data_IF_196783274017
#
_entry.id   IF_196783274017
#
_cell.length_a   1.000
_cell.length_b   1.000
_cell.length_c   1.000
_cell.angle_alpha   90.00
_cell.angle_beta   90.00
_cell.angle_gamma   90.00
#
_symmetry.space_group_name_H-M   'P 1'
#
loop_
_entity.id
_entity.type
_entity.pdbx_description
1 polymer ?
#
# COMPACT_ATOMS: atom_id res chain seq x y z
N UNK A 1 0.05 -27.25 -26.16
CA UNK A 1 1.26 -26.84 -25.59
C UNK A 1 1.39 -25.23 -26.44
N UNK A 2 0.89 -25.19 -27.25
CA UNK A 2 0.91 -23.66 -28.44
C UNK A 2 0.34 -21.92 -27.60
N UNK A 3 -0.53 -22.83 -27.04
CA UNK A 3 -1.80 -21.73 -26.57
C UNK A 3 -1.17 -20.99 -24.98
N UNK A 4 -0.87 -22.28 -24.39
CA UNK A 4 -0.62 -21.58 -23.09
C UNK A 4 0.98 -20.50 -23.48
N UNK A 5 1.90 -20.83 -24.48
CA UNK A 5 2.77 -19.83 -24.55
C UNK A 5 2.81 -18.42 -25.17
N UNK A 6 1.83 -18.70 -26.14
CA UNK A 6 1.12 -17.77 -26.73
C UNK A 6 0.14 -16.20 -25.70
N UNK A 7 -0.27 -17.21 -24.74
CA UNK A 7 -0.88 -16.28 -23.75
C UNK A 7 0.78 -15.55 -22.58
N UNK A 8 1.38 -16.35 -23.03
CA UNK A 8 2.91 -15.97 -22.13
C UNK A 8 3.31 -14.59 -22.72
N UNK A 9 3.34 -14.78 -24.01
CA UNK A 9 3.60 -13.51 -24.77
C UNK A 9 2.58 -12.76 -25.26
N UNK A 10 1.78 -13.10 -25.22
CA UNK A 10 0.81 -11.87 -24.52
C UNK A 10 0.70 -11.22 -23.63
N UNK A 11 0.43 -11.71 -22.37
CA UNK A 11 1.03 -11.35 -21.24
C UNK A 11 2.23 -10.25 -20.88
N UNK A 12 3.20 -11.02 -21.49
CA UNK A 12 4.88 -10.33 -22.05
C UNK A 12 4.41 -8.68 -23.07
N UNK A 13 3.29 -9.13 -24.09
CA UNK A 13 3.59 -7.92 -24.71
C UNK A 13 2.66 -6.84 -24.24
N UNK A 14 1.94 -7.62 -23.43
CA UNK A 14 0.96 -6.68 -22.63
C UNK A 14 1.24 -5.98 -21.68
N UNK A 15 2.51 -6.39 -20.69
CA UNK A 15 3.52 -6.10 -19.81
C UNK A 15 4.09 -5.21 -20.83
N UNK A 16 4.83 -5.33 -21.85
CA UNK A 16 5.40 -4.50 -22.64
C UNK A 16 4.80 -2.74 -23.37
N UNK A 17 3.95 -2.81 -23.56
CA UNK A 17 2.86 -1.82 -23.77
C UNK A 17 2.21 -0.82 -22.41
N UNK A 18 2.32 -1.60 -21.23
CA UNK A 18 1.64 -1.12 -20.23
C UNK A 18 3.27 -0.73 -19.41
N UNK A 19 4.45 -1.05 -19.90
CA UNK A 19 5.77 -0.84 -19.28
C UNK A 19 6.05 0.92 -20.01
N UNK A 20 5.18 1.20 -21.25
CA UNK A 20 5.61 2.48 -21.97
C UNK A 20 4.23 3.70 -21.56
N UNK A 21 3.43 3.46 -20.94
CA UNK A 21 2.85 4.23 -20.49
C UNK A 21 2.71 4.36 -19.23
N UNK A 22 2.97 3.87 -18.52
CA UNK A 22 3.29 3.48 -17.20
C UNK A 22 4.24 4.08 -16.49
N UNK A 23 5.26 4.14 -17.50
CA UNK A 23 6.64 4.98 -17.03
C UNK A 23 6.47 5.93 -16.25
N UNK A 24 5.28 6.83 -16.47
CA UNK A 24 5.34 8.02 -15.47
C UNK A 24 5.14 7.76 -14.54
N UNK A 25 4.08 6.66 -13.99
CA UNK A 25 4.01 6.38 -12.72
C UNK A 25 5.44 5.73 -11.97
N UNK A 26 5.84 4.99 -12.57
CA UNK A 26 7.07 4.10 -12.07
C UNK A 26 8.27 4.83 -12.07
N UNK A 27 8.41 6.21 -13.01
CA UNK A 27 9.89 7.13 -12.64
C UNK A 27 9.10 8.02 -12.18
N UNK A 28 7.65 8.38 -11.79
CA UNK A 28 7.66 9.25 -10.68
C UNK A 28 7.97 8.81 -9.09
N UNK A 29 7.08 7.17 -9.13
CA UNK A 29 7.63 6.36 -7.79
C UNK A 29 8.89 6.29 -7.58
N UNK A 30 10.16 6.30 -8.58
CA UNK A 30 11.41 6.27 -8.46
C UNK A 30 12.33 7.66 -8.11
N UNK A 31 11.49 8.70 -9.24
CA UNK A 31 11.96 9.90 -8.39
C UNK A 31 11.39 10.26 -7.18
N UNK A 32 10.21 10.05 -6.35
CA UNK A 32 10.35 10.45 -5.18
C UNK A 32 11.07 9.25 -4.64
N UNK A 33 11.63 8.21 -4.75
CA UNK A 33 12.35 7.55 -3.97
C UNK A 33 13.85 7.69 -3.70
N UNK A 34 14.32 8.75 -4.85
CA UNK A 34 15.77 9.44 -4.96
C UNK A 34 15.67 10.73 -3.86
N UNK A 35 14.55 11.07 -4.16
CA UNK A 35 14.09 12.22 -3.23
C UNK A 35 14.40 12.29 -2.00
N UNK A 36 13.50 11.16 -1.72
CA UNK A 36 13.16 10.50 -0.76
C UNK A 36 14.97 9.90 0.04
N UNK A 37 15.58 9.13 -0.41
CA UNK A 37 16.61 8.16 -0.01
C UNK A 37 17.80 9.46 0.11
N UNK A 38 17.77 10.63 -0.88
CA UNK A 38 18.72 11.85 -0.41
C UNK A 38 18.44 12.60 1.32
N UNK A 39 16.84 13.06 0.73
CA UNK A 39 16.23 13.70 2.03
C UNK A 39 16.74 12.80 3.21
N UNK A 40 16.50 11.83 3.20
CA UNK A 40 16.70 10.66 4.31
C UNK A 40 18.58 10.89 4.66
N UNK A 41 19.15 10.42 4.07
CA UNK A 41 20.45 10.63 3.75
C UNK A 41 20.87 12.26 4.63
N UNK A 42 20.79 13.09 3.85
CA UNK A 42 21.11 14.24 3.86
C UNK A 42 20.67 14.76 5.95
N UNK A 43 19.34 14.52 5.89
CA UNK A 43 18.91 14.64 7.36
C UNK A 43 19.65 13.85 8.32
N UNK A 44 19.85 12.29 7.85
CA UNK A 44 20.81 11.42 8.74
C UNK A 44 22.65 12.41 8.94
N UNK A 45 23.19 12.85 7.64
CA UNK A 45 24.30 13.44 7.96
C UNK A 45 24.19 14.33 8.26
N UNK A 46 23.07 15.19 8.71
CA UNK A 46 23.17 16.18 9.60
C UNK A 46 22.89 15.99 10.90
N UNK A 47 22.28 15.30 10.90
CA UNK A 47 21.60 14.79 12.56
C UNK A 47 23.43 14.48 13.50
N UNK A 48 23.84 13.04 12.81
CA UNK A 48 25.14 12.57 12.53
C UNK A 48 26.77 13.88 12.49
N UNK A 49 25.95 15.01 11.98
CA UNK A 49 27.08 16.38 12.21
C UNK A 49 26.88 16.94 13.57
N UNK A 50 25.50 17.47 13.82
CA UNK A 50 24.98 17.75 15.08
C UNK A 50 25.20 16.97 16.20
N UNK A 51 25.14 15.82 15.91
CA UNK A 51 26.02 15.26 17.31
C UNK A 51 27.01 15.04 17.96
N UNK A 52 28.34 15.27 16.62
CA UNK A 52 29.32 15.22 16.64
C UNK A 52 30.20 16.25 17.36
N UNK A 53 28.84 17.31 17.52
CA UNK A 53 29.33 18.79 18.43
C UNK A 53 28.91 18.13 19.62
N UNK A 54 28.20 17.54 20.36
CA UNK A 54 27.99 17.51 21.62
C UNK A 54 28.61 16.08 22.25
N UNK A 55 29.20 15.35 21.61
CA UNK A 55 30.38 14.40 22.59
C UNK A 55 29.59 13.53 23.03
N UNK A 56 28.33 12.72 23.22
CA UNK A 56 27.74 11.87 23.55
C UNK A 56 28.10 10.59 23.38
N UNK A 57 28.94 9.60 23.34
CA UNK A 57 29.81 8.75 23.06
C UNK A 57 29.28 7.50 22.64
N UNK A 58 28.19 7.04 23.72
CA UNK A 58 28.00 5.70 24.18
C UNK A 58 26.54 5.34 23.17
N UNK A 59 26.36 6.12 22.62
CA UNK A 59 24.32 5.90 21.65
C UNK A 59 25.08 5.04 20.27
N UNK A 60 26.07 5.77 19.89
CA UNK A 60 26.42 5.33 18.32
C UNK A 60 25.99 4.01 17.52
N UNK A 61 26.42 2.96 18.21
CA UNK A 61 26.16 1.84 17.48
C UNK A 61 24.57 1.28 17.52
N UNK A 62 23.50 2.02 18.36
CA UNK A 62 22.06 1.41 18.72
C UNK A 62 21.60 2.57 17.19
N UNK A 63 22.03 3.92 17.50
CA UNK A 63 21.59 4.63 16.30
C UNK A 63 21.56 4.12 14.42
N UNK A 64 22.85 4.12 14.69
CA UNK A 64 23.32 3.70 12.98
C UNK A 64 22.59 2.30 12.87
N UNK A 65 22.48 1.46 13.34
CA UNK A 65 21.05 0.15 13.16
C UNK A 65 19.97 0.55 13.00
N UNK A 66 19.64 1.09 14.23
CA UNK A 66 17.59 2.23 14.00
C UNK A 66 17.70 2.19 12.43
N UNK A 67 19.03 3.15 12.17
CA UNK A 67 18.72 4.24 10.92
C UNK A 67 18.61 3.13 9.77
N UNK A 68 19.36 2.11 9.94
CA UNK A 68 19.48 0.59 8.97
C UNK A 68 18.18 -0.05 8.75
N UNK A 69 17.99 -0.49 10.31
CA UNK A 69 16.56 -0.82 10.05
C UNK A 69 14.81 -0.30 9.38
N UNK A 70 15.10 0.69 9.38
CA UNK A 70 14.38 1.84 9.10
C UNK A 70 14.19 1.97 7.08
N UNK A 71 15.30 1.99 7.08
CA UNK A 71 16.02 2.38 5.75
C UNK A 71 15.84 0.81 4.60
N UNK A 72 16.01 -0.47 5.58
CA UNK A 72 15.46 -1.70 5.16
C UNK A 72 14.11 -1.41 5.02
N UNK A 73 13.15 -1.50 6.07
CA UNK A 73 12.03 -1.59 6.25
C UNK A 73 11.19 -0.57 4.61
N UNK A 74 11.79 0.76 4.69
CA UNK A 74 11.43 1.81 3.78
C UNK A 74 11.53 0.57 2.26
N UNK A 75 12.74 0.21 1.91
CA UNK A 75 12.76 -0.38 0.80
C UNK A 75 12.08 -1.57 0.82
N UNK A 76 11.27 -2.50 1.34
CA UNK A 76 10.28 -3.46 1.33
C UNK A 76 9.35 -2.77 1.21
N UNK A 77 8.68 -1.59 1.93
CA UNK A 77 7.44 -0.87 1.56
C UNK A 77 7.60 -0.17 0.04
N UNK A 78 8.90 -0.32 -0.50
CA UNK A 78 8.27 0.12 -1.93
C UNK A 78 8.66 -0.89 -2.60
N UNK A 79 8.85 -1.99 -2.48
CA UNK A 79 9.18 -3.00 -2.92
C UNK A 79 7.30 -4.07 -3.09
N UNK A 80 6.67 -3.77 -2.10
CA UNK A 80 5.25 -4.05 -1.77
C UNK A 80 4.45 -3.03 -2.89
N UNK A 81 4.74 -1.48 -2.71
CA UNK A 81 3.85 -0.65 -3.13
C UNK A 81 3.96 -0.70 -4.93
N UNK A 82 5.52 -1.33 -5.48
CA UNK A 82 5.44 -1.62 -6.86
C UNK A 82 4.77 -2.74 -6.93
N UNK A 83 4.79 -3.98 -6.55
CA UNK A 83 4.42 -5.17 -6.80
C UNK A 83 2.63 -4.73 -7.15
N UNK A 84 2.14 -3.92 -6.02
CA UNK A 84 0.77 -3.42 -5.94
C UNK A 84 0.12 -3.03 -7.06
N UNK A 85 1.28 -1.65 -7.51
CA UNK A 85 0.98 -0.71 -8.57
C UNK A 85 0.99 -1.96 -9.77
N UNK A 86 1.82 -3.16 -10.41
CA UNK A 86 1.82 -3.54 -11.29
C UNK A 86 0.58 -4.65 -11.28
N UNK A 87 0.21 -5.20 -9.98
CA UNK A 87 -0.99 -6.21 -9.82
C UNK A 87 -2.12 -5.04 -10.53
N UNK A 88 -1.92 -3.99 -9.84
CA UNK A 88 -3.19 -3.35 -10.28
C UNK A 88 -4.01 -3.08 -11.68
N UNK A 89 -2.07 -2.63 -12.30
CA UNK A 89 -2.80 -2.78 -13.83
C UNK A 89 -2.45 -4.08 -14.77
N UNK A 90 -2.15 -4.76 -14.05
CA UNK A 90 -2.91 -6.69 -14.55
C UNK A 90 -4.30 -6.21 -14.64
N UNK A 91 -5.19 -6.18 -13.43
CA UNK A 91 -6.18 -6.14 -13.34
C UNK A 91 -7.38 -5.11 -14.30
N UNK A 92 -6.41 -3.81 -14.06
CA UNK A 92 -7.35 -2.72 -15.10
C UNK A 92 -7.21 -3.31 -16.08
N UNK A 93 -6.20 -3.88 -16.45
CA UNK A 93 -6.03 -4.49 -18.45
C UNK A 93 -7.16 -5.10 -18.48
N UNK A 94 -7.62 -6.40 -17.62
CA UNK A 94 -8.14 -7.76 -17.94
C UNK A 94 -10.17 -6.82 -17.58
N UNK A 95 -10.10 -5.89 -16.52
CA UNK A 95 -11.23 -5.32 -16.14
C UNK A 95 -11.59 -4.29 -17.66
N UNK A 96 -10.29 -3.80 -18.18
CA UNK A 96 -11.03 -3.28 -19.78
C UNK A 96 -11.31 -4.22 -20.89
N UNK A 97 -10.44 -5.61 -20.76
CA UNK A 97 -10.81 -6.78 -21.95
C UNK A 97 -12.20 -7.15 -21.56
N UNK A 98 -12.80 -7.60 -20.40
CA UNK A 98 -13.47 -7.85 -19.91
C UNK A 98 -15.18 -6.75 -20.01
N UNK A 99 -14.99 -6.03 -20.13
CA UNK A 99 -16.09 -5.07 -20.23
C UNK A 99 -15.77 -4.63 -21.78
N UNK A 100 -14.69 -5.17 -22.65
CA UNK A 100 -15.06 -4.65 -24.43
C UNK A 100 -15.75 -6.15 -24.50
N UNK A 101 -15.48 -6.76 -23.90
CA UNK A 101 -16.29 -8.02 -23.91
C UNK A 101 -17.70 -8.16 -23.66
N UNK A 102 -18.12 -7.66 -22.74
CA UNK A 102 -19.76 -7.87 -22.36
C UNK A 102 -20.40 -6.61 -23.32
N UNK A 103 -19.86 -5.53 -23.68
CA UNK A 103 -20.67 -4.75 -24.55
C UNK A 103 -20.68 -5.53 -26.34
N UNK A 104 -19.89 -5.99 -26.78
CA UNK A 104 -19.66 -6.67 -28.00
C UNK A 104 -20.64 -7.86 -27.98
N UNK A 105 -20.76 -8.48 -26.69
CA UNK A 105 -21.76 -9.54 -26.85
C UNK A 105 -23.16 -8.96 -26.11
N UNK A 106 -23.35 -7.90 -25.53
CA UNK A 106 -24.88 -6.99 -25.63
C UNK A 106 -25.27 -6.48 -27.03
N UNK A 107 -24.23 -6.73 -28.24
CA UNK A 107 -24.71 -6.40 -29.11
C UNK A 107 -25.07 -7.42 -30.45
N UNK A 108 -24.84 -8.75 -29.81
CA UNK A 108 -24.84 -9.84 -30.79
C UNK A 108 -23.73 -9.97 -32.07
N UNK A 109 -22.53 -9.09 -31.59
CA UNK A 109 -21.68 -8.97 -32.72
C UNK A 109 -20.74 -10.71 -32.27
N UNK A 110 -21.04 -11.41 -31.43
CA UNK A 110 -20.31 -12.39 -31.68
C UNK A 110 -20.89 -13.70 -31.59
N UNK A 111 -20.74 -14.90 -32.70
CA UNK A 111 -21.46 -16.50 -32.40
C UNK A 111 -21.51 -16.57 -31.19
N UNK A 112 -22.66 -17.48 -30.56
CA UNK A 112 -22.80 -17.59 -29.06
C UNK A 112 -21.23 -18.54 -28.41
N UNK A 113 -20.60 -19.31 -29.90
CA UNK A 113 -19.57 -20.24 -29.43
C UNK A 113 -17.75 -19.43 -29.28
N UNK A 114 -17.61 -18.32 -30.51
CA UNK A 114 -17.04 -17.58 -30.22
C UNK A 114 -17.13 -16.83 -28.75
N UNK A 115 -18.03 -16.01 -27.73
CA UNK A 115 -18.18 -15.89 -26.72
C UNK A 115 -17.75 -16.35 -25.97
N UNK A 116 -18.27 -18.07 -25.84
CA UNK A 116 -17.73 -18.75 -24.60
C UNK A 116 -16.94 -19.20 -24.68
N UNK A 117 -15.23 -19.59 -25.61
CA UNK A 117 -14.34 -19.80 -25.81
C UNK A 117 -13.62 -18.50 -25.56
N UNK A 118 -14.28 -17.53 -25.68
CA UNK A 118 -13.43 -16.26 -25.11
C UNK A 118 -13.12 -16.24 -23.73
N UNK A 119 -14.53 -16.06 -22.97
CA UNK A 119 -14.89 -15.97 -21.81
C UNK A 119 -14.46 -17.33 -20.72
N UNK A 120 -13.66 -18.52 -21.34
CA UNK A 120 -13.37 -19.46 -20.69
C UNK A 120 -11.70 -18.71 -20.69
N UNK A 121 -11.11 -17.85 -21.70
CA UNK A 121 -9.22 -17.89 -21.90
C UNK A 121 -9.11 -16.98 -21.16
N UNK A 122 -10.83 -15.73 -20.68
CA UNK A 122 -10.57 -14.49 -19.16
C UNK A 122 -10.58 -15.17 -18.48
N UNK A 123 -11.15 -16.48 -18.31
CA UNK A 123 -11.43 -17.21 -16.47
C UNK A 123 -9.64 -17.53 -16.12
N UNK A 124 -9.15 -18.15 -17.48
CA UNK A 124 -7.76 -19.19 -17.29
C UNK A 124 -7.04 -18.01 -16.83
N UNK A 125 -7.00 -16.69 -17.66
CA UNK A 125 -6.45 -15.57 -17.30
C UNK A 125 -6.36 -15.30 -15.77
N UNK A 126 -8.07 -14.95 -15.33
CA UNK A 126 -8.78 -14.42 -14.42
C UNK A 126 -7.90 -15.33 -13.08
N UNK A 127 -7.82 -16.50 -12.98
CA UNK A 127 -7.49 -17.42 -11.92
C UNK A 127 -5.84 -17.46 -11.82
N UNK A 128 -5.20 -17.00 -13.10
CA UNK A 128 -3.74 -17.06 -13.18
C UNK A 128 -3.27 -15.52 -12.31
N UNK A 129 -4.25 -14.59 -12.52
CA UNK A 129 -4.14 -13.43 -11.80
C UNK A 129 -4.21 -13.42 -10.18
N UNK A 130 -5.20 -14.01 -10.21
CA UNK A 130 -5.84 -14.44 -8.72
C UNK A 130 -4.67 -15.21 -7.75
N UNK A 131 -4.45 -16.10 -8.93
CA UNK A 131 -3.62 -17.34 -8.01
C UNK A 131 -1.99 -16.45 -7.44
N UNK A 132 -1.21 -15.86 -8.28
CA UNK A 132 -0.73 -14.64 -8.69
C UNK A 132 -0.31 -13.94 -7.11
N UNK A 133 -1.85 -12.95 -7.39
CA UNK A 133 -1.95 -12.18 -6.06
C UNK A 133 -2.22 -12.82 -4.75
N UNK A 134 -2.89 -13.77 -4.65
CA UNK A 134 -3.10 -15.04 -3.34
C UNK A 134 -1.64 -15.50 -3.04
N UNK A 135 -0.55 -15.99 -3.71
CA UNK A 135 0.58 -16.26 -3.63
C UNK A 135 1.72 -14.83 -2.99
N UNK A 136 1.76 -13.71 -3.59
CA UNK A 136 2.36 -13.08 -3.56
C UNK A 136 1.73 -12.58 -2.05
N UNK A 137 0.82 -12.33 -2.08
CA UNK A 137 -0.03 -12.19 -0.62
C UNK A 137 0.30 -12.85 0.81
N UNK A 138 -0.24 -14.29 0.63
CA UNK A 138 0.07 -15.46 1.79
C UNK A 138 1.49 -15.44 2.17
N UNK A 139 3.07 -15.05 1.07
CA UNK A 139 4.02 -15.28 1.36
C UNK A 139 4.47 -14.24 1.97
N UNK A 140 3.98 -12.66 1.65
CA UNK A 140 4.03 -11.75 2.00
C UNK A 140 3.76 -10.76 3.73
N UNK A 141 2.37 -11.42 3.77
CA UNK A 141 1.16 -11.09 4.92
C UNK A 141 2.43 -11.01 6.16
N UNK A 142 3.06 -11.51 6.21
CA UNK A 142 3.94 -11.16 7.74
C UNK A 142 5.00 -9.87 7.95
N UNK A 143 5.25 -9.87 6.42
CA UNK A 143 6.12 -8.62 6.35
C UNK A 143 5.37 -7.10 5.87
N UNK A 144 4.16 -7.09 5.11
CA UNK A 144 3.55 -5.98 5.27
C UNK A 144 2.67 -6.05 6.65
N UNK A 145 2.59 -6.86 7.46
CA UNK A 145 2.08 -6.80 8.89
C UNK A 145 3.31 -5.85 10.05
N UNK A 146 4.70 -6.42 9.52
CA UNK A 146 5.40 -5.64 9.86
C UNK A 146 6.04 -4.29 9.85
N UNK A 147 5.40 -3.89 8.70
CA UNK A 147 5.32 -2.40 7.24
C UNK A 147 4.57 -2.01 8.71
N UNK A 148 3.41 -2.41 8.12
CA UNK A 148 2.52 -1.83 8.89
C UNK A 148 2.54 -1.40 10.72
N UNK A 149 2.96 -2.24 11.26
CA UNK A 149 3.28 -2.00 13.02
C UNK A 149 4.42 -0.81 12.98
N UNK A 150 5.35 -1.08 12.22
CA UNK A 150 6.95 -0.11 12.32
C UNK A 150 6.50 0.99 12.28
N UNK A 151 5.60 1.19 10.87
CA UNK A 151 4.73 2.88 10.60
C UNK A 151 4.25 3.23 11.80
N UNK A 152 2.91 2.50 12.47
CA UNK A 152 2.63 2.92 13.61
C UNK A 152 3.11 3.40 14.34
N UNK A 153 4.52 2.60 15.08
CA UNK A 153 5.01 2.59 16.29
C UNK A 153 5.87 4.18 15.95
N UNK A 154 6.57 4.37 14.43
CA UNK A 154 7.56 5.40 14.25
C UNK A 154 7.01 6.81 13.96
N UNK A 155 5.47 6.79 13.55
CA UNK A 155 4.11 8.09 13.85
C UNK A 155 4.32 8.37 15.34
N UNK A 156 3.40 7.32 16.13
CA UNK A 156 3.58 7.49 17.52
C UNK A 156 5.15 8.10 18.43
N UNK A 157 6.01 7.27 17.95
CA UNK A 157 7.17 7.88 18.73
C UNK A 157 7.36 9.34 17.94
N UNK A 158 7.19 9.72 16.83
CA UNK A 158 7.71 10.82 16.23
C UNK A 158 6.35 12.01 16.54
N UNK A 159 5.27 12.00 17.48
CA UNK A 159 4.18 12.61 17.98
C UNK A 159 4.93 12.75 19.28
N UNK A 160 5.22 11.59 19.99
CA UNK A 160 5.73 11.88 21.58
C UNK A 160 6.94 12.70 21.71
N UNK A 161 7.74 12.32 20.43
CA UNK A 161 8.85 13.99 20.02
C UNK A 161 8.21 15.45 20.48
N UNK A 162 7.40 15.38 19.44
CA UNK A 162 6.71 16.96 18.86
C UNK A 162 5.70 17.21 20.52
N UNK A 163 5.26 16.55 21.26
CA UNK A 163 4.64 16.84 22.38
C UNK A 163 5.83 17.15 23.84
N UNK A 164 7.04 16.15 23.54
CA UNK A 164 8.06 16.87 24.44
C UNK A 164 8.77 18.07 24.24
N UNK A 165 9.15 18.36 23.11
CA UNK A 165 9.74 19.37 22.78
C UNK A 165 8.51 20.60 22.71
N UNK A 166 7.13 20.34 22.65
CA UNK A 166 6.40 21.42 22.85
C UNK A 166 6.22 21.69 24.59
N UNK A 167 6.08 20.66 25.10
CA UNK A 167 6.20 20.51 26.95
C UNK A 167 7.43 21.34 27.68
N UNK A 168 8.35 21.51 27.14
CA UNK A 168 9.50 21.71 27.46
C UNK A 168 9.73 23.63 27.79
N UNK A 169 9.52 24.49 28.93
CA UNK A 169 9.07 25.50 29.52
C UNK A 169 9.79 26.54 28.54
N UNK A 170 11.30 26.52 27.81
CA UNK A 170 11.65 27.59 26.93
C UNK A 170 11.91 27.28 25.54
N UNK A 171 10.39 27.60 25.25
CA UNK A 171 10.42 27.69 23.78
C UNK A 171 10.85 28.62 22.73
N UNK A 172 11.81 29.65 23.12
CA UNK A 172 12.23 31.00 22.17
C UNK A 172 13.67 30.87 22.60
N UNK A 173 14.14 29.59 22.24
CA UNK A 173 15.46 28.93 21.81
C UNK A 173 15.48 28.93 20.30
N UNK A 174 16.32 29.58 19.58
CA UNK A 174 16.10 29.17 18.06
C UNK A 174 16.41 27.98 17.47
N UNK A 175 17.01 27.28 18.34
CA UNK A 175 17.54 25.84 18.14
C UNK A 175 15.72 24.66 17.91
N UNK A 176 15.19 25.24 18.98
CA UNK A 176 14.03 23.96 19.20
C UNK A 176 12.67 24.39 17.98
N UNK A 177 12.60 25.37 17.78
CA UNK A 177 11.76 25.50 16.81
C UNK A 177 12.13 25.37 15.40
N UNK A 178 13.74 25.00 15.03
CA UNK A 178 13.87 24.38 14.39
C UNK A 178 13.89 22.56 14.06
N UNK A 179 13.99 22.52 15.34
CA UNK A 179 13.78 21.22 16.07
C UNK A 179 12.03 20.41 15.23
N UNK A 180 11.29 21.75 16.00
CA UNK A 180 9.89 21.18 15.85
C UNK A 180 9.39 21.08 14.42
N UNK A 181 10.08 22.13 13.56
CA UNK A 181 9.40 21.87 11.99
C UNK A 181 10.40 20.63 11.44
N UNK A 182 11.56 20.67 12.11
CA UNK A 182 12.09 18.97 11.40
C UNK A 182 10.84 18.22 11.71
N UNK A 183 10.83 17.70 12.89
CA UNK A 183 9.71 16.73 13.29
C UNK A 183 8.26 16.76 12.72
N UNK A 184 7.83 17.92 12.66
CA UNK A 184 6.46 18.19 12.37
C UNK A 184 6.95 17.95 10.17
N UNK A 185 7.62 17.59 9.68
CA UNK A 185 7.90 17.24 8.29
C UNK A 185 8.12 15.59 8.71
N UNK A 186 9.10 15.24 9.55
CA UNK A 186 9.08 13.85 9.62
C UNK A 186 7.60 13.23 9.71
N UNK A 187 6.80 13.58 10.67
CA UNK A 187 5.53 13.00 10.86
C UNK A 187 5.05 13.05 9.70
N UNK A 188 4.60 14.61 8.67
CA UNK A 188 4.05 14.39 7.46
C UNK A 188 4.69 13.10 6.17
N UNK A 189 5.43 13.26 6.44
CA UNK A 189 6.31 12.68 5.18
C UNK A 189 6.04 10.89 6.01
N UNK A 190 6.03 10.24 7.39
CA UNK A 190 5.58 9.62 7.19
C UNK A 190 4.28 8.84 7.77
N UNK A 191 3.64 9.41 7.63
CA UNK A 191 1.91 9.42 7.40
C UNK A 191 1.53 9.38 5.79
N UNK A 192 2.33 10.14 5.26
CA UNK A 192 2.49 9.63 3.74
C UNK A 192 2.47 8.54 3.00
N UNK A 193 3.74 8.01 3.67
CA UNK A 193 3.73 7.04 3.44
C UNK A 193 3.14 5.77 3.89
N UNK A 194 2.41 5.76 5.14
CA UNK A 194 1.34 5.01 5.60
C UNK A 194 0.25 5.23 4.60
N UNK A 195 -0.05 6.43 3.94
CA UNK A 195 -1.50 6.78 3.23
C UNK A 195 -1.03 5.99 2.02
N UNK A 196 0.76 6.06 1.23
CA UNK A 196 0.36 5.32 -0.09
C UNK A 196 0.67 3.73 -0.22
N UNK A 197 0.64 3.52 0.95
CA UNK A 197 0.36 1.90 1.03
C UNK A 197 -0.43 1.17 0.99
N UNK A 198 -1.43 1.93 2.28
CA UNK A 198 -3.35 1.60 2.36
C UNK A 198 -3.82 2.14 0.99
N UNK A 199 -3.57 2.88 0.41
CA UNK A 199 -4.21 3.26 -1.21
C UNK A 199 -3.82 2.35 -2.17
N UNK A 200 -2.89 1.39 -2.25
CA UNK A 200 -2.23 1.30 -3.09
C UNK A 200 -3.14 -0.43 -2.77
N UNK A 201 -3.16 -0.76 -1.54
CA UNK A 201 -3.44 -2.39 -1.72
C UNK A 201 -5.74 -1.89 -1.34
N UNK A 202 -5.77 -0.54 -1.73
CA UNK A 202 -6.85 -0.49 -1.09
C UNK A 202 -7.60 -0.77 -2.66
N UNK A 203 -6.80 0.24 -3.94
CA UNK A 203 -7.37 0.60 -5.26
C UNK A 203 -6.82 -1.38 -6.06
N UNK A 204 -5.91 -1.58 -5.78
CA UNK A 204 -6.30 -3.47 -6.29
C UNK A 204 -7.29 -3.83 -5.81
N UNK A 205 -7.93 -3.89 -4.23
CA UNK A 205 -9.03 -4.38 -3.82
C UNK A 205 -10.61 -3.97 -4.96
N UNK A 206 -10.59 -2.62 -5.24
CA UNK A 206 -11.65 -2.23 -5.58
C UNK A 206 -11.73 -2.53 -7.17
N UNK A 207 -10.68 -2.80 -7.47
CA UNK A 207 -10.55 -3.23 -8.88
C UNK A 207 -10.86 -4.53 -8.98
N UNK A 208 -10.09 -5.39 -7.91
CA UNK A 208 -11.29 -6.81 -7.85
C UNK A 208 -12.24 -6.87 -7.77
N UNK A 209 -12.75 -5.71 -7.18
CA UNK A 209 -14.44 -6.06 -7.18
C UNK A 209 -15.44 -5.27 -8.12
N UNK A 210 -14.68 -4.47 -9.28
CA UNK A 210 -15.31 -4.45 -10.48
C UNK A 210 -15.07 -5.48 -10.82
N UNK A 211 -14.36 -6.32 -10.66
CA UNK A 211 -14.07 -7.65 -12.34
C UNK A 211 -15.12 -8.57 -10.86
N UNK A 212 -15.27 -8.68 -10.26
CA UNK A 212 -16.56 -9.63 -9.87
C UNK A 212 -17.72 -8.74 -10.34
N UNK A 213 -18.38 -7.86 -10.07
CA UNK A 213 -19.48 -6.92 -10.79
C UNK A 213 -19.27 -7.05 -12.13
N UNK A 214 -18.22 -6.97 -13.17
CA UNK A 214 -18.76 -6.70 -14.44
C UNK A 214 -18.98 -8.73 -14.35
N UNK A 215 -18.08 -9.73 -14.17
CA UNK A 215 -18.40 -11.27 -14.02
C UNK A 215 -19.75 -11.51 -14.11
N UNK A 216 -20.73 -10.36 -13.05
CA UNK A 216 -21.78 -10.67 -12.30
C UNK A 216 -22.94 -10.44 -13.82
N UNK A 217 -22.41 -9.22 -14.24
CA UNK A 217 -23.02 -8.40 -15.23
C UNK A 217 -23.07 -9.97 -16.91
N UNK A 218 -22.06 -10.26 -16.91
CA UNK A 218 -21.80 -11.32 -17.68
C UNK A 218 -22.63 -12.24 -17.78
N UNK A 219 -22.81 -12.64 -16.98
CA UNK A 219 -23.54 -14.07 -16.38
C UNK A 219 -25.39 -13.45 -16.88
N UNK A 220 -25.65 -12.47 -16.43
CA UNK A 220 -27.11 -12.63 -16.97
C UNK A 220 -27.10 -11.82 -18.44
N UNK A 221 -26.10 -11.98 -18.73
CA UNK A 221 -26.22 -11.52 -20.67
C UNK A 221 -25.82 -13.54 -21.50
N UNK A 222 -25.76 -13.98 -20.97
CA UNK A 222 -25.33 -15.23 -21.74
C UNK A 222 -26.34 -16.13 -21.24
N UNK A 223 -27.51 -16.13 -20.76
CA UNK A 223 -28.52 -16.67 -20.43
C UNK A 223 -29.13 -17.88 -20.93
N UNK A 224 -28.09 -19.22 -21.18
CA UNK A 224 -27.49 -20.29 -21.44
C UNK A 224 -27.08 -21.24 -20.62
N UNK A 225 -27.62 -22.37 -20.27
CA UNK A 225 -26.69 -23.43 -19.02
C UNK A 225 -25.15 -22.90 -19.73
N UNK A 226 -24.53 -22.50 -18.85
CA UNK A 226 -23.55 -22.60 -18.79
C UNK A 226 -22.19 -23.73 -18.41
N UNK A 227 -21.16 -24.04 -19.53
CA UNK A 227 -20.40 -25.14 -18.74
C UNK A 227 -19.95 -24.94 -17.58
N UNK A 228 -19.66 -26.41 -17.31
CA UNK A 228 -19.27 -26.62 -15.41
C UNK A 228 -17.87 -25.38 -15.35
N UNK A 229 -17.18 -25.22 -16.25
CA UNK A 229 -15.81 -24.40 -16.17
C UNK A 229 -16.54 -22.83 -15.89
N UNK A 230 -17.71 -22.65 -16.50
CA UNK A 230 -18.14 -21.13 -16.36
C UNK A 230 -18.76 -20.81 -14.78
N UNK A 231 -19.43 -22.21 -14.46
CA UNK A 231 -20.29 -22.11 -13.39
C UNK A 231 -18.61 -21.58 -12.44
N UNK A 232 -18.24 -23.00 -12.48
CA UNK A 232 -16.76 -22.99 -11.29
C UNK A 232 -15.94 -21.52 -11.72
N UNK A 233 -16.05 -20.70 -12.73
CA UNK A 233 -15.86 -19.86 -12.75
C UNK A 233 -16.50 -18.16 -11.58
N UNK A 234 -17.34 -18.42 -11.86
CA UNK A 234 -18.77 -17.77 -11.10
C UNK A 234 -18.52 -17.90 -9.91
N UNK A 235 -18.60 -19.10 -9.30
CA UNK A 235 -18.33 -19.78 -7.89
C UNK A 235 -17.32 -19.09 -7.68
N UNK A 236 -16.38 -19.01 -7.99
CA UNK A 236 -14.74 -18.80 -7.78
C UNK A 236 -14.86 -17.01 -7.24
N UNK A 237 -15.36 -16.51 -8.46
CA UNK A 237 -14.99 -14.98 -8.60
C UNK A 237 -16.10 -14.22 -7.63
N UNK A 238 -17.20 -15.26 -7.38
CA UNK A 238 -18.73 -14.60 -6.10
C UNK A 238 -17.83 -14.81 -4.64
N UNK A 239 -17.61 -16.17 -4.39
CA UNK A 239 -17.57 -16.46 -3.35
C UNK A 239 -15.97 -16.13 -2.19
N UNK A 240 -14.85 -16.20 -3.53
CA UNK A 240 -13.61 -15.84 -2.94
C UNK A 240 -13.55 -14.33 -3.09
N UNK A 241 -14.22 -13.44 -2.54
CA UNK A 241 -12.92 -12.12 -2.62
C UNK A 241 -12.71 -11.65 -1.89
N UNK A 242 -11.00 -11.78 -2.86
CA UNK A 242 -9.84 -11.22 -2.49
C UNK A 242 -10.07 -10.11 -0.95
N UNK A 243 -9.42 -10.53 0.13
CA UNK A 243 -9.16 -9.34 0.94
C UNK A 243 -8.32 -9.73 1.48
N UNK A 244 -7.20 -8.14 1.55
CA UNK A 244 -6.29 -8.54 1.82
C UNK A 244 -6.39 -7.76 3.93
N UNK A 245 -6.07 -9.40 4.20
CA UNK A 245 -6.14 -9.17 5.59
C UNK A 245 -4.60 -9.99 5.76
N UNK A 246 -3.24 -9.17 6.66
CA UNK A 246 -1.80 -9.57 6.64
C UNK A 246 -2.28 -10.61 8.09
N UNK A 247 -1.76 -11.46 7.58
CA UNK A 247 -1.88 -12.68 8.43
C UNK A 247 -3.79 -13.15 8.77
N UNK A 248 -4.29 -12.46 8.33
CA UNK A 248 -5.87 -12.52 9.21
C UNK A 248 -5.79 -11.62 9.85
N UNK A 249 -5.20 -10.66 10.57
CA UNK A 249 -5.89 -9.58 11.76
C UNK A 249 -6.48 -8.13 11.51
N UNK A 250 -6.37 -7.53 10.11
CA UNK A 250 -6.84 -6.77 10.14
C UNK A 250 -6.78 -6.74 8.27
N UNK A 251 -7.99 -5.86 7.61
CA UNK A 251 -8.62 -5.67 6.68
C UNK A 251 -7.48 -4.01 6.11
N UNK A 252 -6.75 -4.46 5.38
CA UNK A 252 -6.31 -3.04 4.56
C UNK A 252 -7.34 -2.54 3.74
N UNK A 253 -7.93 -1.57 4.37
CA UNK A 253 -8.63 -0.74 4.01
C UNK A 253 -8.66 0.96 4.11
N UNK A 254 -9.03 1.71 3.67
CA UNK A 254 -9.36 3.25 3.70
C UNK A 254 -10.14 3.26 5.16
N UNK A 255 -11.02 2.32 5.14
CA UNK A 255 -11.71 2.55 6.71
C UNK A 255 -10.54 2.23 7.85
N UNK A 256 -9.75 0.87 7.59
CA UNK A 256 -9.13 0.81 8.53
C UNK A 256 -7.87 2.01 8.87
N UNK A 257 -7.59 3.05 7.82
CA UNK A 257 -6.78 3.79 8.25
C UNK A 257 -7.33 4.92 9.42
N UNK A 258 -8.62 5.24 8.62
CA UNK A 258 -8.97 6.30 9.75
C UNK A 258 -9.35 5.54 11.30
N UNK A 259 -9.44 4.97 11.66
CA UNK A 259 -9.23 3.43 12.84
C UNK A 259 -7.94 4.22 13.60
N UNK A 260 -6.98 3.52 12.50
CA UNK A 260 -5.22 3.79 13.08
C UNK A 260 -5.40 5.33 13.58
N UNK A 261 -5.71 6.58 12.56
CA UNK A 261 -5.74 7.57 13.18
C UNK A 261 -6.76 8.19 13.82
N UNK A 262 -7.57 7.88 14.32
CA UNK A 262 -8.20 7.91 15.36
C UNK A 262 -7.64 7.67 16.86
N UNK A 263 -7.39 6.40 16.73
CA UNK A 263 -6.69 5.66 17.74
C UNK A 263 -5.12 6.38 18.35
N UNK A 264 -4.54 6.80 17.47
CA UNK A 264 -3.49 7.74 17.35
C UNK A 264 -4.11 9.14 18.40
N UNK A 265 -5.06 9.59 17.39
CA UNK A 265 -5.58 11.10 18.18
C UNK A 265 -6.27 11.31 19.46
N UNK A 266 -6.87 10.05 19.65
CA UNK A 266 -7.25 9.96 20.97
C UNK A 266 -5.82 9.41 22.12
N UNK A 267 -4.94 8.72 21.82
CA UNK A 267 -3.65 8.18 22.74
C UNK A 267 -3.17 9.64 23.11
N UNK A 268 -3.13 10.48 22.08
CA UNK A 268 -2.57 11.64 21.73
C UNK A 268 -3.37 12.62 22.86
N UNK A 269 -4.79 12.72 22.64
CA UNK A 269 -5.58 13.54 23.77
C UNK A 269 -5.20 13.06 25.18
N UNK A 270 -5.21 11.77 25.33
CA UNK A 270 -4.78 11.33 26.40
C UNK A 270 -3.41 11.45 27.29
N UNK A 271 -2.16 11.54 26.09
CA UNK A 271 -1.27 12.07 27.12
C UNK A 271 -1.02 13.33 26.95
N UNK A 272 -1.54 14.41 26.31
CA UNK A 272 -1.46 15.70 26.34
C UNK A 272 -2.45 16.19 27.85
N UNK A 273 -3.41 15.44 27.95
CA UNK A 273 -4.09 15.66 29.38
C UNK A 273 -3.28 15.44 30.35
N UNK A 274 -2.70 14.29 30.54
CA UNK A 274 -1.79 13.44 31.20
C UNK A 274 -0.33 14.52 31.73
N UNK A 275 -0.16 15.63 30.63
CA UNK A 275 1.20 16.26 30.67
C UNK A 275 0.59 17.49 31.60
N UNK A 276 -0.58 17.95 30.77
CA UNK A 276 -0.92 19.53 31.54
C UNK A 276 -1.10 19.19 32.93
N UNK A 277 -2.21 17.89 33.52
CA UNK A 277 -1.96 17.35 34.68
C UNK A 277 -1.16 17.60 35.71
N UNK A 278 -0.17 16.98 35.16
CA UNK A 278 0.86 16.93 35.99
C UNK A 278 1.88 18.13 36.03
N UNK A 279 1.57 19.35 34.72
CA UNK A 279 2.10 20.56 35.48
C UNK A 279 1.57 21.48 36.04
N UNK A 280 0.33 21.28 36.40
CA UNK A 280 -0.34 22.00 36.91
C UNK A 280 -0.40 21.77 38.73
N UNK A 281 -0.18 20.15 38.74
CA UNK A 281 0.22 19.64 40.08
C UNK A 281 1.56 20.01 40.83
N UNK A 282 2.33 20.02 39.57
CA UNK A 282 4.01 20.07 39.95
C UNK A 282 3.74 22.35 40.37
N UNK A 283 2.61 23.06 39.82
CA UNK A 283 2.83 24.95 40.79
C UNK A 283 2.41 24.57 41.72
N UNK A 284 1.09 23.90 41.99
CA UNK A 284 0.84 23.51 43.38
C UNK A 284 1.20 23.35 44.57
N UNK A 285 2.70 22.57 43.93
CA UNK A 285 3.36 22.20 45.54
C UNK A 285 4.89 23.23 45.73
#
# INVERSE_FOLDING_TARGET
MNEINKINVDIQNSYISIRLKRSGVVLWSVYFFLIFVFAENTFYTYLKYLRNRNKEMYTVPVGELYYLILNFIMLLQMYEMLIMCIVHGTICVFNKRLRDLISKGSRKEYTMTALQNRTSDLYRTYISIFMLVKKIYDGESAVVSAIFLTNITTVMSTIQSIISIYASIDMFEDGRTKNMVIQIFRLMFKYTRMILLIESFHRVGTELQHVQQQVSQLICVTKEPHSDDLNSFIYHVIFNKPTFSPLGIFNITRGFHFVVLSAITTFLLILSQFSINEEIRLRNT
#
